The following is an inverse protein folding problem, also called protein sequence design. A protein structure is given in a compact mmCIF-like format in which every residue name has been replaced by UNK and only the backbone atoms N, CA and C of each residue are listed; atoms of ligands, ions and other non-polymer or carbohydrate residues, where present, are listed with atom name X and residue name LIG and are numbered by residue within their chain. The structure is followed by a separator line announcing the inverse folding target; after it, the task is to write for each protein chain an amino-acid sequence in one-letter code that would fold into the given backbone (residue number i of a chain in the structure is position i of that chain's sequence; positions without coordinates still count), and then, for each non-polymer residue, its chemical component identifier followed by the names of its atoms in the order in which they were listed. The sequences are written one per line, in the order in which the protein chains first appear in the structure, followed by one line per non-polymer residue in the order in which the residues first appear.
data_IF_446312683565
#
_entry.id   IF_446312683565
#
_cell.length_a   1.000
_cell.length_b   1.000
_cell.length_c   1.000
_cell.angle_alpha   90.00
_cell.angle_beta   90.00
_cell.angle_gamma   90.00
#
_symmetry.space_group_name_H-M   'P 1'
#
loop_
_entity.id
_entity.type
_entity.pdbx_description
1 polymer ?
#
# COMPACT_ATOMS: atom_id res chain seq x y z
N UNK A 1 -7.28 -44.28 -22.39
CA UNK A 1 -6.98 -43.32 -21.78
C UNK A 1 -5.63 -42.18 -21.98
N UNK A 2 -5.62 -42.38 -23.29
CA UNK A 2 -4.33 -41.72 -23.78
C UNK A 2 -4.64 -40.65 -24.44
N UNK A 3 -6.17 -40.37 -25.04
CA UNK A 3 -6.79 -39.24 -25.88
C UNK A 3 -7.36 -38.13 -25.11
N UNK A 4 -8.16 -38.98 -23.77
CA UNK A 4 -8.21 -38.14 -22.35
C UNK A 4 -7.30 -37.29 -21.92
N UNK A 5 -6.20 -37.69 -21.72
CA UNK A 5 -5.12 -36.80 -21.35
C UNK A 5 -4.67 -35.83 -22.20
N UNK A 6 -4.50 -35.78 -23.41
CA UNK A 6 -4.61 -34.66 -24.64
C UNK A 6 -5.08 -33.65 -24.69
N UNK A 7 -6.60 -33.79 -24.64
CA UNK A 7 -7.50 -33.03 -24.63
C UNK A 7 -7.67 -32.15 -23.75
N UNK A 8 -7.47 -32.50 -22.49
CA UNK A 8 -7.34 -32.14 -20.74
C UNK A 8 -6.26 -31.34 -20.90
N UNK A 9 -5.34 -31.21 -21.49
CA UNK A 9 -3.74 -30.72 -21.43
C UNK A 9 -3.80 -29.56 -22.12
N UNK A 10 -4.06 -29.65 -23.98
CA UNK A 10 -4.65 -28.67 -25.02
C UNK A 10 -5.40 -27.31 -24.16
N UNK A 11 -6.64 -28.22 -23.53
CA UNK A 11 -7.55 -27.23 -22.75
C UNK A 11 -6.72 -26.39 -21.45
N UNK A 12 -6.01 -27.00 -20.75
CA UNK A 12 -5.96 -26.45 -19.58
C UNK A 12 -4.47 -25.61 -20.17
N UNK A 13 -3.68 -25.16 -21.35
CA UNK A 13 -2.71 -24.55 -21.47
C UNK A 13 -3.84 -23.06 -21.87
N UNK A 14 -4.76 -23.67 -23.25
CA UNK A 14 -5.46 -22.29 -23.54
C UNK A 14 -6.17 -21.75 -22.48
N UNK A 15 -6.49 -22.18 -21.17
CA UNK A 15 -7.08 -21.71 -19.53
C UNK A 15 -6.46 -20.88 -19.27
N UNK A 16 -4.89 -21.52 -18.95
CA UNK A 16 -3.80 -20.67 -18.40
C UNK A 16 -3.21 -19.42 -18.80
N UNK A 17 -3.35 -19.09 -20.44
CA UNK A 17 -3.02 -17.86 -21.01
C UNK A 17 -4.52 -16.95 -20.89
N UNK A 18 -5.85 -17.29 -20.20
CA UNK A 18 -6.71 -16.18 -19.84
C UNK A 18 -6.63 -15.67 -18.24
N UNK A 19 -6.29 -14.29 -18.02
CA UNK A 19 -5.79 -14.14 -16.74
C UNK A 19 -6.78 -14.25 -15.65
N UNK A 20 -8.07 -14.16 -15.70
CA UNK A 20 -9.29 -14.71 -15.26
C UNK A 20 -10.46 -15.76 -15.75
N UNK A 21 -9.84 -16.94 -14.88
CA UNK A 21 -10.87 -18.42 -14.93
C UNK A 21 -12.47 -17.33 -14.75
N UNK A 22 -13.49 -17.58 -15.81
CA UNK A 22 -14.97 -17.18 -15.40
C UNK A 22 -15.27 -18.02 -14.12
N UNK A 23 -16.27 -17.77 -13.69
CA UNK A 23 -16.74 -18.38 -12.04
C UNK A 23 -17.26 -20.28 -12.45
N UNK A 24 -18.16 -19.93 -13.37
CA UNK A 24 -18.04 -21.60 -13.64
C UNK A 24 -16.59 -22.44 -14.15
N UNK A 25 -15.85 -21.78 -14.72
CA UNK A 25 -14.99 -22.43 -14.18
C UNK A 25 -14.07 -22.74 -13.53
N UNK A 26 -14.18 -21.87 -12.49
CA UNK A 26 -13.59 -22.10 -10.73
C UNK A 26 -14.36 -23.01 -10.79
N UNK A 27 -15.72 -23.15 -10.49
CA UNK A 27 -16.81 -23.97 -10.00
C UNK A 27 -16.66 -25.29 -10.52
N UNK A 28 -16.13 -25.54 -12.16
CA UNK A 28 -15.93 -26.86 -12.60
C UNK A 28 -14.04 -27.35 -11.79
N UNK A 29 -13.10 -26.61 -11.64
CA UNK A 29 -12.19 -26.74 -11.31
C UNK A 29 -12.06 -27.20 -9.65
N UNK A 30 -12.95 -26.56 -8.66
CA UNK A 30 -13.15 -27.17 -7.55
C UNK A 30 -13.82 -28.28 -7.49
N UNK A 31 -14.47 -28.99 -8.36
CA UNK A 31 -14.75 -30.09 -8.05
C UNK A 31 -14.10 -31.12 -8.77
N UNK A 32 -12.84 -30.96 -8.63
CA UNK A 32 -11.83 -32.52 -8.08
C UNK A 32 -10.44 -31.72 -8.07
N UNK A 33 -10.09 -32.55 -6.65
CA UNK A 33 -8.53 -32.27 -6.30
C UNK A 33 -7.32 -33.09 -7.10
N UNK A 34 -6.54 -32.61 -7.28
CA UNK A 34 -5.80 -32.71 -8.47
C UNK A 34 -4.32 -33.26 -7.70
N UNK A 35 -3.55 -33.85 -7.43
CA UNK A 35 -2.01 -33.66 -7.49
C UNK A 35 -1.52 -32.41 -7.60
N UNK A 36 -0.18 -32.50 -6.46
CA UNK A 36 0.69 -31.34 -6.68
C UNK A 36 1.39 -31.25 -8.13
N UNK A 37 1.79 -32.21 -8.60
CA UNK A 37 2.48 -32.95 -9.99
C UNK A 37 1.72 -32.17 -10.94
N UNK A 38 0.69 -32.31 -11.14
CA UNK A 38 -0.31 -31.49 -12.22
C UNK A 38 -0.09 -30.45 -12.65
N UNK A 39 0.21 -29.66 -10.88
CA UNK A 39 0.52 -28.09 -11.45
C UNK A 39 1.91 -27.53 -11.92
N UNK A 40 2.91 -29.05 -11.39
CA UNK A 40 4.00 -27.92 -11.19
C UNK A 40 4.77 -27.99 -12.82
N UNK A 41 4.20 -28.19 -13.73
CA UNK A 41 4.54 -27.73 -15.06
C UNK A 41 4.24 -26.23 -15.70
N UNK A 42 2.77 -26.11 -14.89
CA UNK A 42 1.94 -24.81 -15.01
C UNK A 42 3.33 -23.73 -14.22
N UNK A 43 3.26 -24.42 -13.01
CA UNK A 43 4.24 -23.39 -12.42
C UNK A 43 5.38 -23.03 -12.72
N UNK A 44 6.01 -23.84 -13.65
CA UNK A 44 7.31 -24.04 -13.72
C UNK A 44 7.25 -22.60 -15.13
N UNK A 45 6.00 -22.58 -15.95
CA UNK A 45 6.28 -22.19 -16.88
C UNK A 45 5.84 -20.72 -16.50
N UNK A 46 5.15 -20.37 -15.51
CA UNK A 46 4.87 -19.24 -14.32
C UNK A 46 6.09 -18.26 -13.98
N UNK A 47 7.41 -18.98 -13.65
CA UNK A 47 8.28 -18.37 -13.66
C UNK A 47 9.18 -17.39 -14.00
N UNK A 48 9.51 -16.15 -13.40
CA UNK A 48 9.71 -14.92 -14.10
C UNK A 48 11.02 -15.05 -15.41
N UNK A 49 11.06 -14.14 -16.16
CA UNK A 49 12.18 -14.34 -16.73
C UNK A 49 13.19 -13.58 -16.43
N UNK A 50 13.19 -13.44 -15.17
CA UNK A 50 14.20 -12.37 -14.11
C UNK A 50 14.60 -11.07 -14.75
N UNK A 51 13.65 -10.55 -15.54
CA UNK A 51 13.14 -9.05 -15.56
C UNK A 51 12.80 -7.80 -14.44
N UNK A 52 11.92 -9.01 -13.53
CA UNK A 52 11.89 -8.38 -11.89
C UNK A 52 12.40 -8.17 -11.27
N UNK A 53 13.36 -7.60 -10.66
CA UNK A 53 14.15 -8.24 -9.24
C UNK A 53 13.38 -8.44 -8.37
N UNK A 54 11.96 -8.17 -8.27
CA UNK A 54 11.02 -8.21 -6.76
C UNK A 54 9.52 -8.61 -7.20
N UNK A 55 9.14 -9.60 -6.63
CA UNK A 55 7.19 -10.33 -7.01
C UNK A 55 6.77 -8.68 -6.80
N UNK A 56 6.94 -7.82 -5.58
CA UNK A 56 6.36 -6.87 -5.31
C UNK A 56 6.96 -5.13 -6.16
N UNK A 57 6.49 -4.14 -5.80
CA UNK A 57 6.46 -2.53 -6.50
C UNK A 57 7.72 -2.54 -5.40
N UNK A 58 9.40 -2.57 -6.52
CA UNK A 58 10.40 -1.91 -5.50
C UNK A 58 10.34 -0.92 -5.00
N UNK A 59 10.88 -0.06 -3.79
CA UNK A 59 10.36 0.94 -3.45
C UNK A 59 11.44 2.09 -3.40
N UNK A 60 12.85 1.59 -4.01
CA UNK A 60 13.72 2.03 -4.48
C UNK A 60 15.06 1.72 -3.38
N UNK A 61 14.67 1.57 -1.89
CA UNK A 61 15.46 0.73 -1.28
C UNK A 61 15.74 -0.05 -0.47
N UNK A 62 16.82 -0.84 -1.32
CA UNK A 62 17.35 -1.92 -1.49
C UNK A 62 17.31 -2.71 -0.51
N UNK A 63 17.73 -2.39 0.42
CA UNK A 63 17.77 -2.88 1.81
C UNK A 63 16.49 -3.57 2.28
N UNK A 64 15.32 -2.70 2.59
CA UNK A 64 13.98 -3.07 2.66
C UNK A 64 13.24 -4.01 1.49
N UNK A 65 13.41 -3.58 0.17
CA UNK A 65 13.18 -4.53 -1.20
C UNK A 65 13.64 -5.74 -1.20
N UNK A 66 14.76 -5.82 -0.74
CA UNK A 66 15.32 -7.20 -0.61
C UNK A 66 15.01 -8.17 0.97
N UNK A 67 14.37 -7.54 1.62
CA UNK A 67 13.53 -7.94 2.94
C UNK A 67 12.31 -8.54 2.86
N UNK A 68 11.22 -7.53 2.23
CA UNK A 68 9.90 -7.30 1.90
C UNK A 68 9.85 -8.56 0.42
N UNK A 69 10.67 -7.98 -0.17
CA UNK A 69 10.19 -8.52 -1.88
C UNK A 69 9.76 -7.54 -2.82
N UNK A 70 10.07 -6.37 -2.06
CA UNK A 70 9.09 -5.62 -2.36
C UNK A 70 8.00 -5.28 -2.08
N UNK A 71 6.93 -4.04 -2.32
CA UNK A 71 5.49 -3.63 -1.78
C UNK A 71 4.79 -5.13 -2.64
N UNK A 72 4.54 -6.09 -1.38
CA UNK A 72 3.40 -6.84 -2.52
C UNK A 72 1.92 -6.90 -1.76
N UNK A 73 0.81 -6.98 -2.78
CA UNK A 73 -0.28 -6.87 -2.41
C UNK A 73 -0.58 -5.77 -1.24
N UNK A 74 -1.06 -6.49 0.25
CA UNK A 74 -1.47 -5.08 1.41
C UNK A 74 -0.36 -5.51 2.12
N UNK A 75 0.32 -4.21 2.16
CA UNK A 75 1.68 -3.53 3.21
C UNK A 75 0.81 -2.89 4.52
N UNK A 76 1.00 -3.40 6.04
CA UNK A 76 0.85 -2.54 6.31
C UNK A 76 1.96 -1.77 7.38
N UNK A 77 1.74 -0.05 7.17
CA UNK A 77 2.73 0.39 7.66
C UNK A 77 2.32 1.00 9.83
N UNK A 78 2.74 0.24 10.59
CA UNK A 78 2.30 -0.20 12.13
C UNK A 78 3.55 1.18 12.67
N UNK A 79 3.41 2.07 13.50
CA UNK A 79 4.21 2.83 14.21
C UNK A 79 3.16 3.35 15.43
N UNK A 80 3.81 4.32 16.43
CA UNK A 80 3.26 5.04 17.14
C UNK A 80 3.08 6.71 16.60
N UNK A 81 2.42 7.28 16.89
CA UNK A 81 2.27 8.42 16.55
C UNK A 81 3.40 9.24 16.57
N UNK A 82 3.43 10.24 16.02
CA UNK A 82 5.31 11.34 15.77
C UNK A 82 6.55 10.10 15.22
N UNK A 83 5.98 8.89 15.23
CA UNK A 83 7.42 7.76 14.80
C UNK A 83 7.63 7.79 13.12
N UNK A 84 7.25 8.66 12.05
CA UNK A 84 7.53 9.01 11.17
C UNK A 84 6.37 8.42 9.71
N UNK A 85 5.75 7.60 10.01
CA UNK A 85 4.85 6.37 9.36
C UNK A 85 4.43 7.02 7.87
N UNK A 86 3.87 8.31 8.23
CA UNK A 86 3.69 8.88 6.87
C UNK A 86 4.67 9.69 6.17
N UNK A 87 5.78 10.18 6.68
CA UNK A 87 7.25 10.61 5.77
C UNK A 87 7.92 9.11 5.10
N UNK A 88 7.57 8.07 5.83
CA UNK A 88 8.23 6.94 5.17
C UNK A 88 7.37 6.34 4.43
N UNK A 89 6.09 6.42 4.19
CA UNK A 89 5.50 5.68 3.08
C UNK A 89 5.37 6.72 1.89
N UNK A 90 5.30 8.24 1.89
CA UNK A 90 5.65 8.60 0.72
C UNK A 90 6.69 8.79 0.21
N UNK A 91 7.76 8.44 1.13
CA UNK A 91 9.61 7.89 0.63
C UNK A 91 9.25 6.86 -0.26
N UNK A 92 8.82 5.77 0.52
CA UNK A 92 8.29 4.40 -0.81
C UNK A 92 7.73 4.23 -1.42
N UNK A 93 6.94 5.51 -1.50
CA UNK A 93 5.72 5.90 -2.88
C UNK A 93 6.35 6.74 -3.49
N UNK A 94 7.40 7.81 -3.28
CA UNK A 94 8.11 8.70 -4.10
C UNK A 94 9.12 7.73 -5.25
N UNK A 95 9.76 6.44 -4.55
CA UNK A 95 10.63 5.98 -5.03
C UNK A 95 10.41 4.57 -6.35
N UNK A 96 9.19 4.47 -5.36
CA UNK A 96 8.11 3.38 -6.61
C UNK A 96 7.88 4.16 -7.63
N UNK A 97 6.79 5.16 -7.49
CA UNK A 97 6.65 6.64 -8.40
C UNK A 97 8.09 6.70 -9.46
N UNK A 98 9.19 6.69 -9.00
CA UNK A 98 10.35 6.93 -9.91
C UNK A 98 10.71 5.69 -10.96
N UNK A 99 10.54 4.59 -10.33
CA UNK A 99 10.57 3.35 -11.26
C UNK A 99 9.32 3.17 -11.93
N UNK A 100 8.43 4.24 -12.06
CA UNK A 100 7.43 4.40 -13.30
C UNK A 100 6.17 3.97 -12.83
N UNK A 101 5.95 3.08 -11.38
CA UNK A 101 4.60 2.95 -10.57
C UNK A 101 4.11 4.11 -10.38
N UNK A 102 2.60 4.10 -10.89
CA UNK A 102 1.89 4.96 -10.27
C UNK A 102 1.19 5.01 -9.22
N UNK A 103 1.03 5.90 -8.58
CA UNK A 103 0.65 5.95 -7.06
C UNK A 103 -0.61 7.20 -6.83
N UNK A 104 -1.12 6.41 -6.08
CA UNK A 104 -2.89 7.25 -5.42
C UNK A 104 -2.21 7.31 -3.73
N UNK A 105 -1.98 8.56 -3.74
CA UNK A 105 -2.14 8.87 -1.86
C UNK A 105 -3.62 9.93 -1.40
N UNK A 106 -4.07 8.60 -0.50
CA UNK A 106 -5.07 9.33 0.04
C UNK A 106 -4.75 9.40 1.84
N UNK A 107 -4.92 10.88 1.98
CA UNK A 107 -4.17 11.22 3.43
C UNK A 107 -5.50 12.35 3.47
N UNK A 108 -6.40 11.53 4.84
CA UNK A 108 -7.46 12.90 4.96
C UNK A 108 -7.21 13.74 6.51
N UNK A 109 -5.68 13.79 6.82
CA UNK A 109 -5.14 14.36 8.41
C UNK A 109 -4.56 15.44 8.21
N UNK A 110 -4.37 15.25 6.07
CA UNK A 110 -2.88 16.19 5.82
C UNK A 110 -3.94 16.47 4.56
N UNK A 111 -4.11 17.89 4.34
CA UNK A 111 -4.36 18.79 3.06
C UNK A 111 -3.61 18.38 1.35
N UNK A 112 -3.74 18.60 0.75
CA UNK A 112 -3.11 18.36 -0.15
C UNK A 112 -1.45 19.20 -0.55
N UNK A 113 -1.71 20.84 -0.54
CA UNK A 113 -0.63 21.11 -0.25
C UNK A 113 0.97 20.84 1.19
N UNK A 114 -0.38 20.30 2.10
CA UNK A 114 1.22 19.83 2.88
C UNK A 114 1.90 18.63 2.51
N UNK A 115 1.15 17.35 1.68
CA UNK A 115 1.34 16.14 0.65
C UNK A 115 2.73 16.67 -0.14
N UNK A 116 2.50 17.82 -1.01
CA UNK A 116 3.34 18.13 -1.65
C UNK A 116 4.52 18.91 -1.66
N UNK A 117 4.61 19.59 0.25
CA UNK A 117 5.44 20.19 0.61
C UNK A 117 6.03 19.06 1.25
N UNK A 118 6.21 18.28 1.51
CA UNK A 118 6.28 16.92 2.38
C UNK A 118 7.32 15.73 0.85
N UNK A 119 6.94 16.15 -0.09
CA UNK A 119 7.16 15.36 -1.55
C UNK A 119 8.66 15.83 -1.76
N UNK A 120 8.19 17.52 -2.01
CA UNK A 120 9.46 18.22 -2.32
C UNK A 120 10.66 18.07 -0.64
N UNK A 121 10.52 18.04 0.64
CA UNK A 121 11.24 17.56 1.31
C UNK A 121 12.13 16.22 0.68
N UNK A 122 11.14 15.65 0.54
CA UNK A 122 11.93 14.58 0.46
C UNK A 122 12.77 14.34 -0.94
N UNK A 123 12.57 14.81 -1.65
CA UNK A 123 13.31 14.75 -2.87
C UNK A 123 14.35 16.01 -2.55
N UNK A 124 14.08 16.66 -1.74
CA UNK A 124 15.74 17.76 -1.57
C UNK A 124 16.32 17.36 -0.68
N UNK A 125 15.71 16.12 0.10
CA UNK A 125 16.69 15.39 0.80
C UNK A 125 17.27 16.54 2.35
N UNK A 126 15.81 16.93 3.19
CA UNK A 126 15.88 17.00 4.37
C UNK A 126 15.92 18.29 4.50
N UNK A 127 15.52 19.14 3.89
CA UNK A 127 15.92 21.09 4.32
C UNK A 127 14.79 21.90 3.49
N UNK A 128 13.07 22.03 4.04
CA UNK A 128 12.35 22.62 3.65
C UNK A 128 11.55 23.38 4.23
N UNK A 129 11.38 22.91 5.47
CA UNK A 129 10.23 23.46 6.15
C UNK A 129 10.10 25.30 7.00
N UNK A 130 11.60 25.82 6.90
CA UNK A 130 11.80 26.85 7.41
C UNK A 130 12.52 27.56 6.77
N UNK A 131 13.19 27.45 5.52
CA UNK A 131 13.80 28.22 4.11
C UNK A 131 13.18 28.08 2.84
N UNK A 132 12.04 26.96 2.84
CA UNK A 132 11.44 27.15 1.48
C UNK A 132 9.85 26.94 1.60
N UNK A 133 9.32 26.89 2.72
CA UNK A 133 8.13 26.92 3.03
C UNK A 133 7.58 28.42 3.20
N UNK A 134 8.49 28.74 4.12
CA UNK A 134 8.61 30.48 4.57
C UNK A 134 9.08 31.35 3.14
N UNK A 135 10.10 31.03 2.67
CA UNK A 135 10.64 31.74 2.15
C UNK A 135 11.56 31.41 0.59
N UNK A 136 10.50 30.17 0.14
CA UNK A 136 10.32 29.89 -1.24
C UNK A 136 10.10 31.04 -2.48
N UNK A 137 9.53 31.62 -2.33
CA UNK A 137 9.81 33.09 -3.22
C UNK A 137 10.00 34.05 -2.91
N UNK A 138 11.19 34.25 -1.68
CA UNK A 138 11.53 35.40 -1.21
C UNK A 138 12.66 35.78 -2.48
N UNK A 139 12.91 37.41 -2.48
CA UNK A 139 13.96 37.82 -3.77
C UNK A 139 15.29 37.42 -3.24
N UNK A 140 15.23 37.44 -2.02
CA UNK A 140 16.99 37.14 -1.35
C UNK A 140 17.26 35.60 -0.92
N UNK A 141 15.99 34.55 -1.46
CA UNK A 141 16.74 33.49 -0.95
C UNK A 141 17.98 33.15 -1.87
N UNK A 142 18.96 32.80 -0.90
CA UNK A 142 19.58 32.12 -0.80
C UNK A 142 19.81 31.11 -2.37
N UNK A 143 21.28 31.32 -3.37
CA UNK A 143 21.22 30.83 -4.50
C UNK A 143 20.92 29.25 -4.70
N UNK A 144 22.14 28.75 -3.24
CA UNK A 144 22.10 26.84 -3.58
C UNK A 144 20.70 26.48 -3.11
N UNK A 145 20.03 27.20 -1.92
CA UNK A 145 18.34 26.63 -1.79
C UNK A 145 17.49 27.29 -2.60
N UNK A 146 17.65 27.92 -3.85
CA UNK A 146 16.74 28.98 -4.87
C UNK A 146 16.98 27.26 -5.93
N UNK A 147 18.50 26.93 -6.67
CA UNK A 147 18.67 26.16 -7.07
C UNK A 147 18.24 24.83 -6.51
N UNK A 148 18.17 24.56 -5.40
CA UNK A 148 17.59 22.84 -4.96
C UNK A 148 16.64 22.91 -4.91
N UNK A 149 15.58 23.80 -4.65
CA UNK A 149 14.13 23.79 -5.25
C UNK A 149 13.62 23.81 -6.19
N UNK A 150 14.10 24.34 -7.38
CA UNK A 150 13.81 24.59 -8.70
C UNK A 150 14.37 22.59 -9.52
N UNK A 151 15.31 22.22 -8.81
CA UNK A 151 15.62 20.82 -9.03
C UNK A 151 14.56 20.14 -8.71
N UNK A 152 14.16 20.88 -7.43
CA UNK A 152 13.09 19.39 -6.37
C UNK A 152 11.94 19.47 -7.41
N UNK A 153 11.02 20.72 -7.72
CA UNK A 153 10.23 20.73 -8.66
C UNK A 153 9.94 20.00 -9.85
N UNK A 154 11.57 20.20 -10.23
CA UNK A 154 11.77 19.88 -12.17
C UNK A 154 11.60 17.98 -11.77
N UNK A 155 12.11 17.75 -10.66
CA UNK A 155 12.29 16.31 -10.85
C UNK A 155 10.66 15.65 -10.46
N UNK A 156 9.90 16.29 -9.41
CA UNK A 156 8.66 15.75 -9.35
C UNK A 156 7.79 16.11 -10.39
N UNK A 157 7.94 17.08 -11.28
CA UNK A 157 7.30 17.15 -12.66
C UNK A 157 7.47 16.72 -13.31
N UNK A 158 8.69 15.71 -13.89
CA UNK A 158 8.56 14.84 -14.49
C UNK A 158 8.15 13.13 -13.78
N UNK A 159 7.81 13.24 -13.06
CA UNK A 159 6.66 12.09 -11.84
C UNK A 159 5.70 11.94 -11.93
N UNK A 160 5.06 13.70 -12.12
CA UNK A 160 3.69 13.84 -11.31
C UNK A 160 2.50 13.76 -12.13
N UNK A 161 2.70 13.19 -13.42
CA UNK A 161 1.20 12.87 -14.41
C UNK A 161 1.12 11.18 -13.71
N UNK A 162 1.67 10.61 -12.62
CA UNK A 162 1.26 9.12 -12.28
C UNK A 162 1.49 9.44 -11.01
N UNK A 163 0.88 10.66 -10.35
CA UNK A 163 1.20 10.88 -9.34
C UNK A 163 -0.30 11.48 -8.89
N UNK A 164 -1.48 10.86 -8.05
CA UNK A 164 -2.55 11.52 -7.71
C UNK A 164 -2.59 11.57 -6.16
N UNK A 165 -3.67 12.61 -5.68
CA UNK A 165 -3.41 13.10 -4.37
C UNK A 165 -5.59 13.36 -4.03
N UNK A 166 -5.81 12.23 -2.98
CA UNK A 166 -6.93 12.94 -2.47
C UNK A 166 -6.72 13.27 -0.99
N UNK A 167 -7.35 14.30 -0.66
CA UNK A 167 -7.48 14.63 0.49
C UNK A 167 -8.99 14.50 1.03
N UNK A 168 -9.53 14.83 2.35
CA UNK A 168 -10.64 15.55 2.70
C UNK A 168 -11.29 16.33 2.16
N UNK A 169 -11.07 17.40 1.49
CA UNK A 169 -11.46 18.31 1.00
C UNK A 169 -12.29 17.51 0.37
N UNK A 170 -12.51 16.57 -0.89
CA UNK A 170 -13.82 15.80 -1.58
C UNK A 170 -15.03 14.78 -0.41
N UNK A 171 -14.43 14.38 0.34
CA UNK A 171 -14.85 13.94 1.97
C UNK A 171 -14.50 12.71 1.15
N UNK A 172 -14.39 11.32 2.41
CA UNK A 172 -13.66 10.43 2.45
C UNK A 172 -14.89 8.74 1.86
N UNK A 173 -13.91 8.81 0.73
CA UNK A 173 -14.65 7.76 -0.26
C UNK A 173 -14.76 6.79 0.27
N UNK A 174 -15.68 5.43 0.07
CA UNK A 174 -15.99 4.04 0.06
C UNK A 174 -14.59 3.29 0.18
N UNK A 175 -14.13 2.57 0.31
CA UNK A 175 -13.58 1.63 -0.48
C UNK A 175 -13.84 0.48 -0.97
N UNK A 176 -14.81 0.37 -1.57
CA UNK A 176 -15.34 -0.92 -2.59
C UNK A 176 -16.71 0.02 -3.23
N UNK A 177 -16.92 -0.28 -4.52
CA UNK A 177 -18.10 0.08 -5.40
C UNK A 177 -19.52 -0.39 -4.23
N UNK A 178 -20.49 0.38 -4.58
CA UNK A 178 -22.09 0.01 -4.03
C UNK A 178 -22.38 -1.66 -4.29
N UNK A 179 -22.85 -2.27 -3.46
CA UNK A 179 -23.26 -3.17 -3.81
C UNK A 179 -24.55 -3.09 -4.95
N UNK A 180 -25.09 -4.15 -5.68
CA UNK A 180 -27.04 -3.69 -6.53
C UNK A 180 -27.67 -3.41 -5.62
N UNK A 181 -27.81 -3.76 -4.73
CA UNK A 181 -28.76 -3.72 -3.67
C UNK A 181 -28.74 -2.20 -2.71
N UNK A 182 -27.17 -1.49 -2.75
CA UNK A 182 -27.26 -0.16 -2.52
C UNK A 182 -26.94 1.11 -2.97
N UNK A 183 -28.28 1.28 -3.70
CA UNK A 183 -28.20 2.54 -4.84
C UNK A 183 -28.44 3.86 -4.21
N UNK A 184 -28.36 3.92 -2.75
CA UNK A 184 -28.34 5.32 -1.87
C UNK A 184 -27.06 5.79 -1.99
N UNK A 185 -26.24 5.38 -1.94
CA UNK A 185 -25.15 5.83 -1.58
C UNK A 185 -24.00 5.76 -2.35
N UNK A 186 -24.03 7.07 -2.83
CA UNK A 186 -22.81 7.44 -4.25
C UNK A 186 -22.09 8.13 -3.90
N UNK A 187 -21.44 8.05 -3.13
CA UNK A 187 -20.07 8.34 -2.76
C UNK A 187 -19.72 7.60 -3.76
N UNK A 188 -17.84 8.31 -4.37
CA UNK A 188 -17.18 7.86 -5.16
C UNK A 188 -15.88 6.53 -4.27
N UNK A 189 -15.72 5.38 -5.18
CA UNK A 189 -15.09 4.55 -4.26
C UNK A 189 -13.35 4.40 -4.54
N UNK A 190 -12.38 4.04 -3.91
CA UNK A 190 -11.48 4.05 -4.62
C UNK A 190 -10.98 3.10 -4.78
N UNK A 191 -11.79 1.78 -5.51
CA UNK A 191 -11.56 0.90 -6.46
C UNK A 191 -12.41 1.92 -7.91
N UNK A 192 -12.71 2.64 -7.88
CA UNK A 192 -13.20 3.34 -9.44
C UNK A 192 -11.63 4.22 -9.54
N UNK A 193 -11.27 4.93 -8.54
CA UNK A 193 -10.21 5.65 -8.77
C UNK A 193 -8.65 4.67 -8.78
N UNK A 194 -8.60 3.61 -8.74
CA UNK A 194 -7.91 2.78 -8.88
C UNK A 194 -8.27 2.16 -10.68
N UNK A 195 -9.11 1.76 -10.64
CA UNK A 195 -9.44 1.64 -12.19
C UNK A 195 -8.82 2.15 -13.00
N UNK A 196 -9.90 3.71 -12.62
CA UNK A 196 -9.26 4.87 -13.66
C UNK A 196 -7.45 5.21 -13.35
N UNK A 197 -7.15 5.19 -12.97
CA UNK A 197 -5.56 5.75 -12.57
C UNK A 197 -4.69 4.35 -13.53
N UNK A 198 -5.41 3.00 -13.50
CA UNK A 198 -4.76 1.91 -14.33
C UNK A 198 -5.12 2.40 -16.02
N UNK A 199 -6.25 2.51 -16.49
CA UNK A 199 -6.52 3.11 -17.29
C UNK A 199 -5.98 4.28 -18.08
N UNK A 200 -5.58 5.46 -17.19
CA UNK A 200 -5.16 6.48 -17.69
C UNK A 200 -3.74 6.00 -17.97
N UNK A 201 -3.20 5.48 -16.90
CA UNK A 201 -1.91 5.11 -17.22
C UNK A 201 -1.02 4.18 -17.80
N UNK A 202 -2.14 3.67 -18.24
CA UNK A 202 -1.71 2.55 -18.86
C UNK A 202 -0.92 1.22 -18.37
N UNK A 203 -1.17 1.19 -17.02
CA UNK A 203 -0.61 0.50 -15.97
C UNK A 203 -1.04 -0.58 -15.49
N UNK A 204 -0.78 -2.13 -15.15
CA UNK A 204 -1.16 -3.11 -14.70
C UNK A 204 -0.73 -2.59 -13.12
N UNK A 205 0.20 -2.11 -12.78
CA UNK A 205 -0.01 -1.77 -11.28
C UNK A 205 0.41 -0.78 -10.98
N UNK A 206 -0.54 -0.32 -10.09
CA UNK A 206 -0.64 1.09 -9.00
C UNK A 206 -0.57 0.53 -7.58
N UNK A 207 0.42 1.58 -7.10
CA UNK A 207 0.67 1.36 -5.58
C UNK A 207 -0.49 2.77 -5.04
N UNK A 208 -1.44 2.23 -3.87
CA UNK A 208 -2.22 2.99 -3.48
C UNK A 208 -1.82 2.92 -2.10
N UNK A 209 -1.62 4.61 -1.52
CA UNK A 209 -1.27 4.94 -0.44
C UNK A 209 -2.56 4.85 0.52
N UNK A 210 -2.77 4.69 1.89
CA UNK A 210 -3.61 4.99 2.75
C UNK A 210 -3.17 5.52 4.20
N UNK A 211 -3.22 6.78 4.41
CA UNK A 211 -3.08 7.66 5.65
C UNK A 211 -3.90 8.14 6.22
N UNK A 212 -4.40 7.62 7.09
CA UNK A 212 -4.55 6.13 7.95
C UNK A 212 -5.32 5.25 7.71
N UNK A 213 -5.70 4.02 8.33
CA UNK A 213 -6.59 3.32 8.51
C UNK A 213 -8.01 4.11 9.44
N UNK A 214 -7.33 4.58 10.64
CA UNK A 214 -8.12 5.19 10.94
C UNK A 214 -9.59 6.20 10.72
N UNK A 215 -8.48 6.95 9.31
CA UNK A 215 -9.43 8.23 9.00
C UNK A 215 -10.57 7.41 7.83
N UNK A 216 -10.57 6.24 7.19
CA UNK A 216 -11.23 5.57 6.65
C UNK A 216 -12.62 4.32 7.15
N UNK A 217 -12.72 4.46 8.21
CA UNK A 217 -13.12 4.03 9.06
C UNK A 217 -14.48 4.36 9.83
N UNK A 218 -15.68 3.95 9.01
CA UNK A 218 -16.77 4.82 9.46
C UNK A 218 -17.05 5.10 10.74
N UNK A 219 -17.44 5.92 11.25
CA UNK A 219 -17.72 6.71 12.65
C UNK A 219 -19.43 6.12 13.20
N UNK A 220 -20.19 5.30 12.40
CA UNK A 220 -21.07 5.00 12.35
C UNK A 220 -21.11 3.18 13.49
N UNK A 221 -19.91 2.98 13.65
CA UNK A 221 -19.70 1.71 14.25
C UNK A 221 -19.40 2.39 16.22
N UNK A 222 -20.41 1.76 17.10
CA UNK A 222 -19.74 1.77 18.76
C UNK A 222 -18.49 1.53 18.90
N UNK A 223 -18.31 0.39 18.27
CA UNK A 223 -16.93 -0.68 18.40
C UNK A 223 -16.09 -0.12 17.79
N UNK A 224 -15.08 1.06 17.99
CA UNK A 224 -13.82 1.30 16.76
C UNK A 224 -12.92 0.03 16.31
N UNK A 225 -12.66 -0.83 17.07
CA UNK A 225 -12.03 -2.42 17.41
C UNK A 225 -12.72 -2.86 15.82
N UNK A 226 -13.89 -3.10 15.82
CA UNK A 226 -14.74 -3.69 14.98
C UNK A 226 -14.69 -2.86 13.35
N UNK A 227 -14.88 -1.92 13.72
CA UNK A 227 -15.19 -0.83 12.59
C UNK A 227 -13.36 -1.09 11.71
N UNK A 228 -12.63 -1.07 12.49
CA UNK A 228 -10.81 -1.31 11.87
C UNK A 228 -11.02 -2.65 11.23
N UNK A 229 -11.43 -3.51 11.72
CA UNK A 229 -11.52 -5.03 11.63
C UNK A 229 -12.36 -4.80 10.18
N UNK A 230 -13.34 -4.26 9.73
CA UNK A 230 -14.29 -4.37 8.68
C UNK A 230 -13.35 -3.37 7.93
N UNK A 231 -12.62 -2.61 7.97
CA UNK A 231 -11.71 -1.57 6.61
C UNK A 231 -11.13 -2.29 6.70
N UNK A 232 -10.18 -3.33 7.32
CA UNK A 232 -9.13 -4.28 6.69
C UNK A 232 -9.48 -4.98 5.65
N UNK A 233 -10.45 -5.94 6.09
CA UNK A 233 -11.30 -6.98 5.40
C UNK A 233 -12.05 -6.41 3.89
N UNK A 234 -12.01 -4.99 3.82
CA UNK A 234 -12.67 -4.39 2.58
C UNK A 234 -11.15 -3.92 1.87
N UNK A 235 -10.46 -3.40 2.41
CA UNK A 235 -8.99 -3.46 1.58
C UNK A 235 -8.32 -4.72 1.31
N UNK A 236 -8.73 -5.76 1.79
CA UNK A 236 -8.15 -7.00 1.62
C UNK A 236 -8.84 -7.18 -0.11
N UNK A 237 -10.81 -7.43 0.22
CA UNK A 237 -11.29 -7.37 -1.11
C UNK A 237 -10.94 -6.11 -2.20
N UNK A 238 -10.60 -4.97 -2.12
CA UNK A 238 -10.17 -4.09 -3.11
C UNK A 238 -8.59 -4.14 -3.42
N UNK A 239 -7.89 -4.79 -2.85
CA UNK A 239 -6.41 -5.56 -3.07
C UNK A 239 -7.16 -6.38 -4.08
N UNK A 240 -7.54 -7.34 -4.07
CA UNK A 240 -7.74 -8.90 -4.36
C UNK A 240 -8.46 -8.20 -5.77
N UNK A 241 -9.75 -7.29 -6.08
CA UNK A 241 -10.73 -7.28 -6.98
C UNK A 241 -9.44 -6.37 -7.98
N UNK A 242 -8.99 -5.54 -7.30
CA UNK A 242 -8.14 -4.54 -8.22
C UNK A 242 -6.41 -4.69 -8.73
N UNK A 243 -6.02 -6.10 -8.23
CA UNK A 243 -4.74 -6.40 -8.03
C UNK A 243 -3.95 -5.00 -7.64
N UNK A 244 -4.16 -3.97 -6.88
CA UNK A 244 -3.47 -3.57 -6.95
C UNK A 244 -2.53 -3.83 -5.48
N UNK A 245 -1.42 -3.02 -5.38
CA UNK A 245 -0.97 -2.57 -3.92
C UNK A 245 -1.12 -1.76 -3.37
N UNK A 246 -1.38 -1.61 -2.02
CA UNK A 246 -2.00 -0.97 -1.44
C UNK A 246 -0.70 -1.22 0.12
N UNK A 247 -0.19 0.02 0.58
CA UNK A 247 0.32 0.58 1.43
C UNK A 247 -0.68 0.73 2.12
N UNK A 248 -0.76 0.82 3.61
CA UNK A 248 -1.86 1.45 4.83
C UNK A 248 -1.18 1.84 5.72
N UNK A 249 -0.81 3.41 6.84
CA UNK A 249 -0.50 3.47 7.52
C UNK A 249 -1.28 3.08 8.95
N UNK A 250 -1.02 2.56 10.07
CA UNK A 250 -2.05 2.03 11.17
C UNK A 250 -1.33 2.73 12.44
N UNK A 251 -1.85 3.64 13.25
CA UNK A 251 -1.12 4.14 14.65
C UNK A 251 -1.55 2.69 15.86
N UNK A 252 -0.51 2.15 16.34
CA UNK A 252 -0.10 2.10 17.34
C UNK A 252 -1.32 2.27 18.56
N UNK A 253 -1.41 1.28 18.84
CA UNK A 253 -2.46 1.58 20.37
C UNK A 253 -1.72 1.94 21.41
N UNK A 254 -2.27 2.59 22.66
CA UNK A 254 -1.46 2.53 24.13
C UNK A 254 -1.44 1.65 24.98
N UNK A 255 -1.82 0.60 24.90
CA UNK A 255 -2.08 -0.16 25.65
C UNK A 255 -1.05 -1.13 25.40
N UNK A 256 0.19 -1.35 24.40
CA UNK A 256 0.91 -2.23 23.81
C UNK A 256 2.07 -1.54 24.03
N UNK A 257 2.33 -0.45 25.21
CA UNK A 257 3.20 0.13 25.53
C UNK A 257 4.26 -1.27 26.70
N UNK A 258 3.72 -1.79 27.64
CA UNK A 258 3.99 -2.64 28.29
C UNK A 258 4.19 -4.51 28.21
N UNK A 259 3.56 -4.88 27.25
CA UNK A 259 3.05 -5.90 26.75
C UNK A 259 4.67 -6.44 26.05
N UNK A 260 4.90 -7.87 26.56
CA UNK A 260 5.98 -8.46 25.73
C UNK A 260 5.70 -9.01 24.29
N UNK A 261 4.24 -9.64 24.04
CA UNK A 261 3.73 -9.39 22.78
C UNK A 261 3.94 -7.93 22.27
N UNK A 262 5.07 -8.10 21.28
CA UNK A 262 4.89 -7.58 20.29
C UNK A 262 4.23 -7.28 19.10
N UNK A 263 3.57 -8.46 18.54
CA UNK A 263 2.37 -8.33 17.81
C UNK A 263 1.06 -8.28 18.13
N UNK A 264 0.06 -8.83 19.04
CA UNK A 264 -1.00 -9.05 19.80
C UNK A 264 -1.20 -8.01 20.36
N UNK A 265 -0.54 -6.65 20.57
CA UNK A 265 -1.05 -5.80 20.88
C UNK A 265 -1.09 -4.32 19.97
N UNK A 266 -0.23 -4.23 18.40
CA UNK A 266 0.40 -3.39 17.66
C UNK A 266 -0.69 -2.70 17.39
N UNK A 267 -2.27 -3.69 17.30
CA UNK A 267 -3.00 -2.81 16.72
C UNK A 267 -4.72 -3.09 17.24
N UNK A 268 -4.49 -4.12 18.60
CA UNK A 268 -5.79 -4.15 19.22
C UNK A 268 -6.68 -5.27 18.75
N UNK A 269 -6.42 -6.04 17.33
CA UNK A 269 -7.24 -7.15 17.32
C UNK A 269 -6.05 -7.67 16.19
N UNK A 270 -6.22 -9.53 16.45
CA UNK A 270 -5.80 -10.44 15.82
C UNK A 270 -5.94 -10.03 13.96
N UNK A 271 -7.09 -9.84 14.19
CA UNK A 271 -7.45 -9.51 12.08
C UNK A 271 -6.44 -9.10 11.46
N UNK A 272 -5.90 -7.71 12.38
CA UNK A 272 -4.85 -6.58 11.89
C UNK A 272 -3.69 -6.61 11.24
N UNK A 273 -3.72 -7.70 12.01
CA UNK A 273 -2.05 -8.23 11.46
C UNK A 273 -2.04 -9.48 10.57
N UNK A 274 -2.74 -10.64 10.52
CA UNK A 274 -2.76 -11.95 10.05
C UNK A 274 -3.49 -11.25 7.99
N UNK A 275 -4.12 -10.05 7.96
CA UNK A 275 -4.61 -10.08 6.43
C UNK A 275 -3.25 -8.94 5.74
N UNK A 276 -3.04 -8.26 6.03
CA UNK A 276 -1.76 -8.14 5.31
C UNK A 276 -0.63 -8.93 5.30
N UNK A 277 -0.32 -8.98 3.68
CA UNK A 277 1.02 -9.82 3.58
C UNK A 277 2.02 -9.23 3.98
N UNK A 278 2.53 -8.18 4.42
CA UNK A 278 3.70 -7.82 4.72
C UNK A 278 3.06 -6.26 5.74
N UNK A 279 3.70 -6.91 7.44
CA UNK A 279 3.51 -5.48 8.13
C UNK A 279 5.03 -5.06 8.56
N UNK A 280 5.16 -4.07 8.63
CA UNK A 280 6.55 -3.30 8.79
C UNK A 280 6.30 -2.40 10.18
N UNK A 281 6.93 -2.62 11.07
CA UNK A 281 6.80 -1.99 12.52
C UNK A 281 7.87 -0.53 12.42
N UNK A 282 7.53 0.42 12.98
CA UNK A 282 7.92 1.64 12.78
C UNK A 282 8.34 1.85 14.47
N UNK A 283 9.61 2.00 14.81
CA UNK A 283 9.68 1.84 16.11
C UNK A 283 10.80 2.46 16.38
N UNK A 284 10.84 4.27 17.29
CA UNK A 284 11.75 4.89 17.92
C UNK A 284 12.62 4.31 18.60
N UNK A 285 13.77 5.23 18.76
CA UNK A 285 14.67 4.80 19.60
C UNK A 285 14.35 4.56 21.11
N UNK A 286 13.73 5.76 21.17
CA UNK A 286 13.05 5.77 22.88
C UNK A 286 12.31 4.57 22.99
N UNK A 287 11.53 3.69 22.41
CA UNK A 287 10.56 3.02 22.64
C UNK A 287 12.13 1.78 22.48
N UNK A 288 12.60 1.33 21.84
CA UNK A 288 13.78 0.53 21.54
C UNK A 288 14.55 0.48 23.26
N UNK A 289 14.63 1.70 23.38
CA UNK A 289 15.41 2.21 25.02
C UNK A 289 14.55 1.49 25.70
N UNK A 290 13.29 1.79 25.92
CA UNK A 290 12.33 1.60 26.88
C UNK A 290 11.64 -0.19 27.06
N UNK A 291 11.82 -0.85 25.70
CA UNK A 291 11.64 -2.40 25.50
C UNK A 291 13.09 -2.86 26.35
N UNK A 292 14.43 -2.09 26.46
CA UNK A 292 15.90 -2.86 26.51
C UNK A 292 15.33 -2.99 28.37
N UNK A 293 14.94 -1.90 28.64
CA UNK A 293 14.99 -1.63 30.09
C UNK A 293 13.80 -2.38 31.04
N UNK A 294 12.68 -2.51 30.50
CA UNK A 294 11.44 -3.40 31.12
C UNK A 294 11.65 -4.97 31.01
N UNK A 295 12.74 -5.59 30.09
CA UNK A 295 13.33 -6.61 30.32
C UNK A 295 14.52 -7.05 31.59
N UNK A 296 14.35 -5.95 31.49
CA UNK A 296 15.96 -5.97 32.90
C UNK A 296 15.04 -5.76 34.59
N UNK A 297 13.96 -5.15 34.55
CA UNK A 297 13.75 -5.32 35.83
C UNK A 297 12.79 -6.32 36.61
N UNK A 298 12.50 -7.69 34.96
CA UNK A 298 12.10 -8.97 35.37
C UNK A 298 13.14 -9.58 35.32
N UNK A 299 14.32 -9.85 36.06
CA UNK A 299 15.32 -10.64 36.12
C UNK A 299 15.89 -9.80 37.84
#
# INVERSE_FOLDING_TARGET
MHQIKQVTRERINEMAESFKPTDDIKRELAEMIHPLTADLESYKNQLGDGTQAFRGIATGFNEIDKLVGGLDRFVLLAGRSGAGKTTLALQLGLGALEQGTPIIIYSFEMSRYEIITKLVQTVAKGLFTNTIELRGNAPDLEPDYKALLEQSLQRLNRVGERLFIKDASGGIPKLLPPSTDEYKDKRPSIYDDIEQVKKLTKSERVLVIIDSIQDIVSTSNSNQVQAEIEAVNQITTLQQKTEATILCTSQKNKGSINSKDSYGDVLGSVSLIHKPNTVIELVTIKEMIAKRFSDKSDK
#
